data_IF_882166888540
#
_entry.id   IF_882166888540
#
_cell.length_a   1.000
_cell.length_b   1.000
_cell.length_c   1.000
_cell.angle_alpha   90.00
_cell.angle_beta   90.00
_cell.angle_gamma   90.00
#
_symmetry.space_group_name_H-M   'P 1'
#
loop_
_entity.id
_entity.type
_entity.pdbx_description
1 polymer ?
#
# COMPACT_ATOMS: atom_id res chain seq x y z
N UNK A 1 -28.61 4.48 4.88
CA UNK A 1 -29.30 3.65 3.83
C UNK A 1 -28.63 1.77 3.55
N UNK A 2 -29.07 0.94 3.06
CA UNK A 2 -28.69 -0.30 2.21
C UNK A 2 -28.07 -0.06 0.91
N UNK A 3 -26.99 -0.42 1.00
CA UNK A 3 -26.31 -0.77 -0.48
C UNK A 3 -25.36 -1.69 -0.81
N UNK A 4 -25.66 -2.58 -1.81
CA UNK A 4 -24.89 -3.75 -2.65
C UNK A 4 -24.07 -3.56 -3.81
N UNK A 5 -22.82 -3.71 -3.86
CA UNK A 5 -22.41 -3.93 -4.97
C UNK A 5 -21.45 -5.64 -5.23
N UNK A 6 -21.94 -6.20 -6.36
CA UNK A 6 -21.80 -7.64 -6.71
C UNK A 6 -20.89 -7.68 -7.52
N UNK A 7 -19.14 -7.81 -7.48
CA UNK A 7 -18.26 -8.12 -8.46
C UNK A 7 -17.75 -9.37 -8.92
N UNK A 8 -18.83 -9.70 -9.95
CA UNK A 8 -18.23 -10.46 -10.64
C UNK A 8 -17.03 -11.14 -11.00
N UNK A 9 -16.03 -10.52 -11.41
CA UNK A 9 -14.60 -10.85 -11.39
C UNK A 9 -13.62 -10.58 -10.96
N UNK A 10 -14.23 -10.76 -9.16
CA UNK A 10 -12.79 -10.45 -8.40
C UNK A 10 -12.87 -11.46 -7.21
N UNK A 11 -11.12 -11.81 -7.02
CA UNK A 11 -10.70 -12.58 -6.54
C UNK A 11 -11.10 -12.46 -5.15
N UNK A 12 -10.74 -11.11 -4.70
CA UNK A 12 -10.98 -10.10 -3.55
C UNK A 12 -11.82 -10.03 -2.47
N UNK A 13 -12.87 -9.46 -3.69
CA UNK A 13 -14.23 -8.89 -3.13
C UNK A 13 -15.13 -9.11 -4.13
N UNK A 14 -15.93 -9.95 -3.84
CA UNK A 14 -17.00 -10.89 -4.80
C UNK A 14 -18.18 -9.93 -4.06
N UNK A 15 -17.94 -9.44 -3.00
CA UNK A 15 -19.42 -8.69 -2.20
C UNK A 15 -18.66 -7.09 -1.43
N UNK A 16 -19.33 -6.10 -1.68
CA UNK A 16 -18.94 -4.78 -0.89
C UNK A 16 -20.74 -4.47 -0.50
N UNK A 17 -20.75 -4.28 1.21
CA UNK A 17 -21.86 -4.14 1.08
C UNK A 17 -22.04 -3.14 2.27
N UNK A 18 -22.58 -2.17 2.59
CA UNK A 18 -22.77 -0.79 3.13
C UNK A 18 -24.32 -1.47 3.88
N UNK A 19 -24.43 -1.40 5.22
CA UNK A 19 -25.38 -1.20 5.76
C UNK A 19 -24.82 -1.08 7.16
N UNK A 20 -26.34 -0.53 8.37
CA UNK A 20 -26.29 -0.62 10.07
C UNK A 20 -24.81 0.81 9.98
N UNK A 21 -23.89 1.61 8.87
CA UNK A 21 -22.91 2.33 8.69
C UNK A 21 -21.70 1.40 9.45
N UNK A 22 -21.82 0.21 8.57
CA UNK A 22 -20.40 -0.53 8.46
C UNK A 22 -20.39 -0.75 7.00
N UNK A 23 -18.98 -1.40 6.81
CA UNK A 23 -18.85 -1.73 5.16
C UNK A 23 -18.36 -3.14 5.76
N UNK A 24 -19.18 -3.99 4.40
CA UNK A 24 -18.76 -5.18 4.68
C UNK A 24 -18.11 -6.15 3.61
N UNK A 25 -17.13 -6.31 3.46
CA UNK A 25 -16.44 -6.97 1.86
C UNK A 25 -15.74 -8.57 2.40
N UNK A 26 -16.14 -9.35 1.38
CA UNK A 26 -15.19 -10.72 0.91
C UNK A 26 -15.72 -11.05 0.07
N UNK A 27 -15.71 -12.50 0.16
CA UNK A 27 -15.90 -13.49 -1.26
C UNK A 27 -17.46 -14.50 -0.61
N UNK A 28 -18.21 -14.14 -0.28
CA UNK A 28 -19.26 -14.90 0.18
C UNK A 28 -19.29 -16.24 -1.01
N UNK A 29 -20.11 -17.40 -0.50
CA UNK A 29 -20.38 -18.32 -1.76
C UNK A 29 -21.76 -17.93 -2.53
N UNK A 30 -22.40 -18.71 -3.59
CA UNK A 30 -22.63 -18.22 -4.44
C UNK A 30 -24.16 -18.23 -3.83
N UNK A 31 -24.37 -19.11 -3.18
CA UNK A 31 -25.96 -19.32 -2.57
C UNK A 31 -26.26 -17.83 -1.96
N UNK A 32 -25.18 -17.63 -1.08
CA UNK A 32 -25.09 -16.35 0.04
C UNK A 32 -25.68 -14.81 -1.20
N UNK A 33 -25.03 -15.07 -2.39
CA UNK A 33 -24.80 -13.57 -2.96
C UNK A 33 -26.53 -13.30 -3.34
N UNK A 34 -26.71 -15.38 -3.46
CA UNK A 34 -28.05 -14.72 -4.32
C UNK A 34 -29.35 -14.57 -3.44
N UNK A 35 -29.14 -14.59 -1.81
CA UNK A 35 -30.25 -14.13 -0.71
C UNK A 35 -30.17 -12.68 -0.63
N UNK A 36 -29.07 -12.16 -1.37
CA UNK A 36 -28.95 -10.50 -1.04
C UNK A 36 -30.27 -10.23 -2.13
N UNK A 37 -30.55 -10.94 -3.26
CA UNK A 37 -31.80 -10.64 -4.03
C UNK A 37 -33.24 -11.08 -3.57
N UNK A 38 -33.36 -11.83 -2.75
CA UNK A 38 -34.56 -12.37 -2.34
C UNK A 38 -34.48 -11.72 -1.19
N UNK A 39 -36.10 -11.77 -0.86
CA UNK A 39 -37.18 -10.61 0.22
C UNK A 39 -36.66 -11.41 1.26
N UNK A 40 -35.48 -12.80 1.47
CA UNK A 40 -35.50 -12.92 2.91
C UNK A 40 -34.48 -12.20 3.79
N UNK A 41 -34.91 -11.68 4.79
CA UNK A 41 -34.18 -10.46 5.34
C UNK A 41 -33.03 -11.16 6.18
N UNK A 42 -32.94 -12.17 6.32
CA UNK A 42 -31.71 -13.47 6.77
C UNK A 42 -29.93 -13.37 6.64
N UNK A 43 -29.75 -12.16 6.52
CA UNK A 43 -28.60 -11.61 6.34
C UNK A 43 -27.23 -12.18 7.03
N UNK A 44 -27.28 -13.18 8.05
CA UNK A 44 -26.93 -13.69 8.99
C UNK A 44 -25.25 -14.19 8.27
N UNK A 45 -24.90 -14.03 7.27
CA UNK A 45 -23.92 -14.61 6.57
C UNK A 45 -22.71 -13.28 6.43
N UNK A 46 -23.31 -12.05 6.72
CA UNK A 46 -22.67 -10.76 7.33
C UNK A 46 -21.70 -10.93 8.23
N UNK A 47 -21.62 -11.62 9.18
CA UNK A 47 -20.96 -12.05 10.30
C UNK A 47 -20.07 -12.54 10.14
N UNK A 48 -19.72 -13.27 8.83
CA UNK A 48 -18.66 -13.84 8.71
C UNK A 48 -17.66 -13.55 7.62
N UNK A 49 -18.05 -12.11 7.57
CA UNK A 49 -17.16 -11.30 6.22
C UNK A 49 -16.44 -10.16 7.08
N UNK A 50 -15.44 -9.58 6.67
CA UNK A 50 -14.65 -8.70 6.87
C UNK A 50 -15.29 -7.56 7.09
N UNK A 51 -15.54 -6.48 7.78
CA UNK A 51 -16.54 -5.46 8.70
C UNK A 51 -15.56 -4.49 9.23
N UNK A 52 -16.06 -3.08 8.60
CA UNK A 52 -15.28 -1.87 8.72
C UNK A 52 -16.31 -0.52 9.51
N UNK A 53 -17.06 -0.74 10.24
CA UNK A 53 -17.72 0.52 10.96
C UNK A 53 -17.45 1.77 10.35
N UNK A 54 -18.21 2.67 10.23
CA UNK A 54 -17.58 4.10 10.04
C UNK A 54 -17.08 4.97 10.83
N UNK A 55 -17.43 4.53 12.18
CA UNK A 55 -16.92 5.11 12.95
C UNK A 55 -15.47 5.12 13.70
N UNK A 56 -14.88 3.78 12.90
CA UNK A 56 -13.66 3.99 13.06
C UNK A 56 -12.73 4.06 11.49
N UNK A 57 -13.99 4.49 10.46
CA UNK A 57 -12.80 5.07 9.72
C UNK A 57 -12.63 6.70 9.74
N UNK A 58 -10.66 6.79 9.68
CA UNK A 58 -10.71 7.52 9.69
C UNK A 58 -10.04 8.70 8.06
N UNK A 59 -10.28 7.80 7.34
CA UNK A 59 -10.07 8.47 5.34
C UNK A 59 -9.93 7.36 4.43
N UNK A 60 -10.54 7.92 3.78
CA UNK A 60 -11.21 7.16 2.47
C UNK A 60 -10.18 7.43 1.38
N UNK A 61 -9.36 6.87 0.66
CA UNK A 61 -8.78 7.18 -0.66
C UNK A 61 -9.21 6.33 -2.14
N UNK A 62 -9.51 7.58 -2.90
CA UNK A 62 -9.80 6.25 -4.01
C UNK A 62 -9.08 7.56 -5.41
N UNK A 63 -8.14 6.74 -5.99
CA UNK A 63 -7.29 7.44 -6.88
C UNK A 63 -7.49 6.78 -8.06
N UNK A 64 -7.63 7.97 -9.07
CA UNK A 64 -7.73 7.69 -10.64
C UNK A 64 -6.45 6.52 -11.26
N UNK A 65 -7.20 5.84 -12.09
CA UNK A 65 -6.17 4.56 -12.25
C UNK A 65 -5.71 3.26 -11.73
N UNK A 66 -6.13 3.73 -10.44
CA UNK A 66 -6.07 2.16 -9.71
C UNK A 66 -7.55 1.58 -9.11
N UNK A 67 -7.10 0.24 -9.05
CA UNK A 67 -8.72 -0.60 -9.04
C UNK A 67 -8.80 -0.72 -8.03
N UNK A 68 -8.99 -0.07 -7.05
CA UNK A 68 -8.67 0.25 -5.42
C UNK A 68 -9.31 1.18 -4.76
N UNK A 69 -10.36 1.21 -3.74
CA UNK A 69 -10.52 2.41 -3.01
C UNK A 69 -9.91 1.71 -1.66
N UNK A 70 -8.83 3.08 -1.15
CA UNK A 70 -8.37 2.40 0.17
C UNK A 70 -8.85 3.03 1.67
N UNK A 71 -9.11 2.39 2.37
CA UNK A 71 -9.85 2.91 3.94
C UNK A 71 -8.72 2.78 4.83
N UNK A 72 -8.38 3.74 5.70
CA UNK A 72 -7.55 3.85 6.74
C UNK A 72 -8.68 3.80 8.00
N UNK A 73 -8.30 2.91 9.05
CA UNK A 73 -9.37 2.79 10.47
C UNK A 73 -8.49 2.55 11.59
N UNK A 74 -9.24 2.74 12.35
CA UNK A 74 -8.27 2.43 14.12
C UNK A 74 -7.22 3.25 14.05
N UNK A 75 -6.25 2.42 14.93
CA UNK A 75 -5.00 3.07 15.33
C UNK A 75 -3.62 2.97 13.83
N UNK A 76 -4.72 2.77 12.94
CA UNK A 76 -3.03 2.86 11.70
C UNK A 76 -3.82 1.50 10.76
N UNK A 77 -4.60 0.66 10.81
CA UNK A 77 -5.01 0.30 9.72
C UNK A 77 -5.64 0.43 8.53
N UNK A 78 -5.31 -0.18 7.55
CA UNK A 78 -5.32 0.03 6.09
C UNK A 78 -5.78 -1.13 5.55
N UNK A 79 -7.36 -1.06 4.54
CA UNK A 79 -7.11 -1.92 4.02
C UNK A 79 -8.12 -0.91 2.61
N UNK A 80 -8.47 -2.72 1.52
CA UNK A 80 -8.96 -2.65 0.01
C UNK A 80 -10.02 -2.74 -0.38
N UNK A 81 -10.70 -1.99 -1.30
CA UNK A 81 -11.90 -2.47 -2.00
C UNK A 81 -11.63 -2.57 -2.93
N UNK A 82 -11.18 -3.58 -3.28
CA UNK A 82 -10.67 -3.43 -5.22
C UNK A 82 -11.85 -3.72 -6.04
N UNK A 83 -11.92 -3.00 -6.73
CA UNK A 83 -13.25 -2.88 -7.82
C UNK A 83 -11.93 -2.48 -9.29
N UNK A 84 -12.69 -3.64 -10.29
CA UNK A 84 -11.99 -3.17 -11.41
C UNK A 84 -12.71 -2.35 -12.59
N UNK A 85 -13.85 -2.48 -12.49
CA UNK A 85 -14.68 -1.52 -13.06
C UNK A 85 -15.06 0.18 -12.50
N UNK A 86 -13.81 0.92 -13.15
CA UNK A 86 -13.87 2.39 -12.51
C UNK A 86 -15.72 3.15 -12.48
N UNK A 87 -16.68 2.48 -13.03
CA UNK A 87 -17.84 3.33 -12.51
C UNK A 87 -18.57 2.60 -11.55
N UNK A 88 -18.18 1.06 -11.22
CA UNK A 88 -18.66 0.71 -10.02
C UNK A 88 -17.66 1.41 -8.79
N UNK A 89 -16.67 1.37 -8.90
CA UNK A 89 -15.50 2.18 -8.00
C UNK A 89 -16.05 3.52 -7.40
N UNK A 90 -16.27 4.20 -8.86
CA UNK A 90 -16.65 5.63 -8.84
C UNK A 90 -18.35 5.66 -7.72
N UNK A 91 -18.93 4.86 -8.01
CA UNK A 91 -20.38 5.03 -7.86
C UNK A 91 -20.20 4.61 -6.18
N UNK A 92 -19.50 3.69 -5.69
CA UNK A 92 -19.23 3.33 -4.21
C UNK A 92 -18.61 4.34 -3.35
N UNK A 93 -17.80 4.91 -4.16
CA UNK A 93 -16.98 6.41 -3.45
C UNK A 93 -17.76 7.55 -2.97
N UNK A 94 -19.11 7.67 -4.13
CA UNK A 94 -19.87 8.67 -4.11
C UNK A 94 -21.08 8.27 -3.24
N UNK A 95 -21.34 7.12 -2.95
CA UNK A 95 -21.94 6.86 -2.01
C UNK A 95 -21.35 6.40 -0.59
N UNK A 96 -20.26 6.45 -0.14
CA UNK A 96 -19.66 6.74 1.11
C UNK A 96 -19.34 8.45 1.13
N UNK A 97 -19.33 8.82 0.10
CA UNK A 97 -19.22 10.30 0.36
C UNK A 97 -20.46 10.65 0.85
N UNK A 98 -21.50 10.56 0.16
CA UNK A 98 -23.06 10.84 0.85
C UNK A 98 -23.66 10.61 2.03
N UNK A 99 -22.89 8.92 2.79
CA UNK A 99 -23.40 8.35 3.94
C UNK A 99 -22.59 9.44 5.15
N UNK A 100 -20.99 9.47 4.83
CA UNK A 100 -20.18 10.13 5.55
C UNK A 100 -20.24 11.67 5.28
N UNK A 101 -21.24 12.03 5.91
CA UNK A 101 -21.30 13.41 6.00
C UNK A 101 -20.48 14.22 7.13
N UNK A 102 -19.69 13.62 7.98
CA UNK A 102 -18.63 14.38 9.09
C UNK A 102 -17.32 14.00 8.53
N UNK A 103 -17.54 14.04 7.12
CA UNK A 103 -15.65 13.94 6.54
C UNK A 103 -15.68 15.39 5.49
N UNK A 104 -14.72 15.77 5.67
CA UNK A 104 -14.09 16.50 4.62
C UNK A 104 -13.86 16.45 3.23
N UNK A 105 -14.08 16.35 2.17
CA UNK A 105 -13.96 16.09 0.69
C UNK A 105 -12.77 16.87 -0.02
N UNK A 106 -12.34 16.38 -0.43
CA UNK A 106 -10.80 17.18 -0.89
C UNK A 106 -10.30 16.12 -2.41
N UNK A 107 -10.25 17.15 -3.53
CA UNK A 107 -9.10 16.44 -4.73
C UNK A 107 -7.85 16.56 -4.99
N UNK A 108 -7.08 15.90 -4.93
CA UNK A 108 -6.13 16.46 -5.40
C UNK A 108 -4.66 15.28 -6.15
N UNK A 109 -3.66 15.89 -6.75
CA UNK A 109 -3.09 15.26 -7.47
C UNK A 109 -1.71 15.08 -6.00
N UNK A 110 -1.28 14.15 -5.58
CA UNK A 110 -0.80 13.74 -4.69
C UNK A 110 1.53 14.59 -5.23
N UNK A 111 1.95 15.47 -3.89
CA UNK A 111 3.29 15.88 -4.70
C UNK A 111 3.95 14.67 -4.95
N UNK A 112 5.04 14.54 -5.27
CA UNK A 112 6.09 13.89 -6.28
C UNK A 112 6.90 13.26 -4.36
N UNK A 113 7.13 13.84 -4.01
CA UNK A 113 7.61 13.69 -2.67
C UNK A 113 6.84 12.74 -2.05
N UNK A 114 5.47 13.11 -1.52
CA UNK A 114 4.32 11.98 -1.08
C UNK A 114 4.05 10.89 -1.69
N UNK A 115 3.87 10.75 -2.98
CA UNK A 115 4.05 9.38 -3.62
C UNK A 115 5.08 8.51 -3.71
N UNK A 116 6.05 9.33 -3.91
CA UNK A 116 7.60 8.44 -4.15
C UNK A 116 8.05 8.17 -2.71
N UNK A 117 7.77 8.55 -1.64
CA UNK A 117 8.04 8.62 -0.46
C UNK A 117 9.19 7.34 -0.16
N UNK A 118 8.57 6.17 -0.31
CA UNK A 118 8.90 4.43 0.28
C UNK A 118 10.32 4.88 -0.70
N UNK A 119 10.55 5.11 -1.81
CA UNK A 119 11.38 4.83 -2.82
C UNK A 119 12.80 5.94 -2.31
N UNK A 120 11.88 7.11 -2.38
CA UNK A 120 13.46 8.12 -1.37
C UNK A 120 13.93 7.61 -0.16
N UNK A 121 13.44 6.83 0.56
CA UNK A 121 13.78 6.04 1.80
C UNK A 121 15.05 5.23 1.27
N UNK A 122 14.27 4.09 0.25
CA UNK A 122 15.27 2.99 -0.34
C UNK A 122 16.13 3.46 -0.38
N UNK A 123 16.18 4.66 -1.54
CA UNK A 123 17.56 5.45 -2.03
C UNK A 123 18.28 6.14 -0.66
N UNK A 124 17.85 6.68 0.14
CA UNK A 124 18.38 7.32 1.01
C UNK A 124 19.36 5.96 1.75
N UNK A 125 18.63 5.15 2.41
CA UNK A 125 19.03 4.09 2.94
C UNK A 125 20.55 2.97 2.34
N UNK A 126 20.37 2.87 0.81
CA UNK A 126 21.13 2.03 0.28
C UNK A 126 22.44 3.04 -0.19
N UNK A 127 22.38 4.02 -0.21
CA UNK A 127 22.81 5.22 -0.66
C UNK A 127 24.29 4.96 0.67
N UNK A 128 23.61 5.24 1.89
CA UNK A 128 24.21 5.27 3.05
C UNK A 128 25.29 4.03 3.51
N UNK A 129 24.29 2.74 3.31
CA UNK A 129 25.40 1.30 3.18
C UNK A 129 26.25 1.59 2.32
N UNK A 130 25.73 1.88 1.09
CA UNK A 130 26.76 1.86 -0.20
C UNK A 130 28.00 2.77 0.12
N UNK A 131 28.09 4.03 0.59
CA UNK A 131 28.98 5.19 1.36
C UNK A 131 30.21 4.64 1.95
N UNK A 132 28.82 3.90 2.93
CA UNK A 132 30.12 3.52 4.00
C UNK A 132 30.57 2.18 3.57
N UNK A 133 30.16 1.31 2.91
CA UNK A 133 31.06 0.16 2.13
C UNK A 133 32.05 0.17 1.29
N UNK A 134 31.49 1.16 0.58
CA UNK A 134 32.72 1.58 -0.42
C UNK A 134 33.72 2.44 1.13
N UNK A 135 33.98 3.30 1.48
CA UNK A 135 34.82 3.59 2.64
C UNK A 135 35.71 2.67 3.22
N UNK A 136 34.76 1.55 3.73
CA UNK A 136 35.45 0.22 4.34
C UNK A 136 36.98 -0.10 3.17
N UNK A 137 35.98 -0.82 2.11
CA UNK A 137 36.60 -1.51 0.72
C UNK A 137 37.93 -0.72 0.52
N UNK A 138 37.82 0.70 0.25
CA UNK A 138 39.28 1.69 0.45
C UNK A 138 40.28 1.58 1.50
N UNK A 139 39.62 1.52 2.77
CA UNK A 139 40.88 1.41 3.69
C UNK A 139 41.80 -0.12 3.91
N UNK A 140 40.67 -1.54 3.60
CA UNK A 140 41.04 -2.64 3.45
C UNK A 140 42.11 -2.32 2.43
N UNK A 141 41.85 -1.91 1.11
CA UNK A 141 42.64 -1.98 -0.07
C UNK A 141 43.77 -1.13 0.35
N UNK A 142 43.94 -0.19 1.03
CA UNK A 142 44.81 0.67 1.93
C UNK A 142 46.12 -0.77 2.90
N UNK A 143 45.45 -1.66 2.94
CA UNK A 143 45.99 -2.99 4.59
C UNK A 143 45.23 -2.43 5.30
N UNK A 144 44.47 -1.84 5.46
CA UNK A 144 43.60 -1.78 7.30
C UNK A 144 42.87 -3.04 7.38
N UNK A 145 43.31 -4.01 8.43
CA UNK A 145 42.55 -5.11 8.80
C UNK A 145 41.17 -4.54 9.71
N UNK A 146 39.89 -5.14 9.57
CA UNK A 146 38.95 -5.03 10.37
C UNK A 146 38.26 -6.22 10.63
N UNK A 147 37.91 -6.17 11.80
CA UNK A 147 37.23 -7.32 12.87
C UNK A 147 36.43 -6.70 13.78
N UNK A 148 35.61 -8.06 13.24
CA UNK A 148 33.70 -7.54 13.88
C UNK A 148 33.81 -7.59 15.70
N UNK A 149 33.50 -7.29 16.36
CA UNK A 149 33.76 -7.20 17.81
C UNK A 149 32.07 -7.52 18.48
N UNK A 150 31.74 -8.49 18.90
CA UNK A 150 30.37 -8.88 19.21
C UNK A 150 29.93 -10.14 18.03
N UNK A 151 28.28 -9.64 18.46
CA UNK A 151 27.44 -10.77 17.94
C UNK A 151 27.71 -9.95 16.06
N UNK A 152 28.03 -10.98 15.40
CA UNK A 152 28.41 -10.82 13.87
C UNK A 152 27.09 -10.18 12.98
N UNK A 153 25.99 -10.93 13.44
CA UNK A 153 24.17 -10.64 12.89
C UNK A 153 23.55 -8.86 12.85
N UNK A 154 24.79 -8.12 12.35
CA UNK A 154 24.31 -6.44 12.40
C UNK A 154 24.85 -6.26 10.91
N UNK A 155 24.10 -4.73 11.29
CA UNK A 155 24.29 -3.83 9.64
C UNK A 155 25.87 -3.98 9.47
N UNK A 156 26.33 -3.77 10.50
CA UNK A 156 28.29 -3.32 10.41
C UNK A 156 28.96 -5.10 9.92
N UNK A 157 28.18 -5.93 9.62
CA UNK A 157 28.63 -7.20 9.62
C UNK A 157 27.91 -7.24 7.89
N UNK A 158 27.33 -7.42 7.19
CA UNK A 158 26.68 -6.45 5.78
C UNK A 158 27.33 -5.78 5.63
N UNK A 159 27.70 -4.52 5.84
CA UNK A 159 28.80 -3.53 5.11
C UNK A 159 29.92 -3.87 5.01
N UNK A 160 30.66 -4.99 6.07
CA UNK A 160 32.19 -5.04 6.00
C UNK A 160 32.04 -6.28 4.94
N UNK A 161 30.77 -6.93 4.89
CA UNK A 161 30.90 -8.06 4.20
C UNK A 161 31.04 -7.77 2.55
N UNK A 162 30.19 -6.79 2.60
CA UNK A 162 30.09 -5.70 1.11
C UNK A 162 31.50 -5.37 0.83
N UNK A 163 32.33 -4.75 1.67
CA UNK A 163 33.72 -3.68 1.51
C UNK A 163 34.89 -5.14 0.70
N UNK A 164 34.21 -6.78 1.23
CA UNK A 164 35.73 -7.29 1.45
C UNK A 164 35.24 -7.83 -0.37
N UNK A 165 34.43 -7.24 -0.81
CA UNK A 165 33.99 -7.70 -1.84
C UNK A 165 35.41 -6.52 -3.25
N UNK A 166 36.03 -5.35 -2.51
CA UNK A 166 36.78 -4.73 -2.96
C UNK A 166 35.70 -3.34 -3.68
N UNK A 167 36.69 -2.33 -4.04
CA UNK A 167 35.84 -1.21 -4.45
C UNK A 167 35.04 -1.36 -5.16
N UNK A 168 35.86 -1.79 -6.94
CA UNK A 168 35.06 -2.62 -8.17
C UNK A 168 33.94 -3.07 -7.96
N UNK A 169 33.93 -3.78 -7.36
CA UNK A 169 32.35 -5.18 -7.41
C UNK A 169 31.42 -3.82 -6.40
N UNK A 170 31.68 -3.30 -5.53
CA UNK A 170 30.85 -2.72 -4.43
C UNK A 170 29.78 -1.55 -5.37
N UNK A 171 30.74 -1.04 -6.45
CA UNK A 171 30.44 0.34 -7.23
C UNK A 171 29.40 -0.29 -8.61
N UNK A 172 29.49 -1.47 -8.99
CA UNK A 172 28.70 -2.20 -9.78
C UNK A 172 27.33 -2.58 -9.08
N UNK A 173 27.78 -3.16 -7.47
CA UNK A 173 26.52 -3.84 -7.36
C UNK A 173 25.69 -2.43 -6.78
N UNK A 174 26.15 -1.57 -6.28
CA UNK A 174 25.44 -0.09 -6.12
C UNK A 174 24.57 0.42 -7.28
N UNK A 175 24.94 0.43 -8.56
CA UNK A 175 24.78 0.90 -9.79
C UNK A 175 23.54 0.01 -10.02
N UNK A 176 23.71 -1.18 -10.05
CA UNK A 176 22.26 -2.22 -10.56
C UNK A 176 20.90 -1.65 -9.34
N UNK A 177 21.36 -1.62 -8.01
CA UNK A 177 20.62 -1.47 -7.33
C UNK A 177 19.57 0.03 -7.33
N UNK A 178 20.80 1.08 -7.33
CA UNK A 178 20.56 2.50 -7.85
C UNK A 178 19.05 2.27 -9.59
N UNK A 179 19.97 1.73 -10.19
CA UNK A 179 18.73 1.66 -11.67
C UNK A 179 17.55 0.82 -10.90
N UNK A 180 17.28 -0.31 -10.33
CA UNK A 180 16.41 -0.41 -10.02
C UNK A 180 15.55 0.49 -9.48
N UNK A 181 15.31 0.77 -8.79
CA UNK A 181 15.07 2.19 -7.31
C UNK A 181 14.52 3.05 -8.66
N UNK A 182 15.46 3.37 -9.36
CA UNK A 182 15.36 4.44 -10.28
C UNK A 182 13.89 3.93 -11.52
N UNK A 183 13.95 2.97 -11.78
CA UNK A 183 12.93 2.55 -12.28
C UNK A 183 11.55 2.42 -11.69
N UNK A 184 11.37 1.56 -10.62
CA UNK A 184 10.52 1.68 -9.71
C UNK A 184 10.02 3.06 -9.36
N UNK A 185 10.84 4.36 -8.73
CA UNK A 185 10.43 5.41 -8.83
C UNK A 185 9.52 6.28 -10.00
N UNK A 186 10.40 5.96 -11.41
CA UNK A 186 9.34 6.44 -12.47
C UNK A 186 8.25 5.61 -13.12
N UNK A 187 8.19 3.86 -12.96
CA UNK A 187 7.18 3.58 -12.73
C UNK A 187 5.84 4.04 -12.10
N UNK A 188 6.02 4.08 -10.89
CA UNK A 188 5.64 4.92 -9.76
C UNK A 188 4.68 6.01 -10.43
N UNK A 189 5.87 7.77 -10.37
CA UNK A 189 5.83 8.66 -11.05
C UNK A 189 4.50 8.50 -11.87
N UNK A 190 4.80 7.45 -13.27
CA UNK A 190 3.90 7.68 -13.90
C UNK A 190 2.25 7.05 -13.64
N UNK A 191 2.50 6.78 -12.68
CA UNK A 191 0.88 6.04 -12.17
C UNK A 191 0.40 7.24 -11.16
N UNK A 192 1.07 8.21 -11.14
CA UNK A 192 0.64 9.02 -10.44
C UNK A 192 -0.67 10.06 -10.88
N UNK A 193 -1.93 9.80 -10.16
CA UNK A 193 -3.17 10.35 -10.66
C UNK A 193 -3.68 11.41 -9.92
N UNK A 194 -4.80 12.15 -10.38
CA UNK A 194 -5.85 12.84 -9.16
C UNK A 194 -6.48 11.53 -8.47
N UNK A 195 -6.38 12.05 -7.07
CA UNK A 195 -6.67 11.22 -5.47
C UNK A 195 -8.16 11.91 -5.15
N UNK A 196 -9.32 11.31 -4.89
CA UNK A 196 -10.34 12.03 -4.34
C UNK A 196 -10.21 11.56 -2.56
N UNK A 197 -10.56 12.05 -1.31
CA UNK A 197 -10.11 11.75 -0.28
C UNK A 197 -11.60 12.40 0.67
N UNK A 198 -11.61 11.57 1.20
CA UNK A 198 -12.90 11.57 2.34
C UNK A 198 -11.88 11.39 3.60
N UNK A 199 -11.47 12.99 4.55
CA UNK A 199 -10.68 12.77 5.80
C UNK A 199 -11.63 13.19 7.09
N UNK A 200 -11.39 12.84 8.35
CA UNK A 200 -12.18 13.56 9.48
C UNK A 200 -11.45 14.82 9.66
#
# INVERSE_FOLDING_TARGET
>A
MQKFWKIRDSKYNKLIYIKDNTIYKGNPKQEELNKLTSETLNLSFLESLFSIPYSYIKRIENQSGKNEIKIFYGSGSEDELIVKDTTIKQEIFDFLKSELTNFNYSSKIPSILSYGKAQFFALLFMTGIFLWSLYLAIQIESGVEYKIIGSGRSITGIVLFLANFGIIKNIIGYLIILSIIIIALTKKLKSRSEMEILER
#
